data_IF_983885471424
#
_entry.id   IF_983885471424
#
_cell.length_a   1.000
_cell.length_b   1.000
_cell.length_c   1.000
_cell.angle_alpha   90.00
_cell.angle_beta   90.00
_cell.angle_gamma   90.00
#
_symmetry.space_group_name_H-M   'P 1'
#
loop_
_entity.id
_entity.type
_entity.pdbx_description
1 polymer ?
#
# COMPACT_ATOMS: atom_id res chain seq x y z
N UNK A 1 23.39 9.79 -43.39
CA UNK A 1 23.52 10.58 -41.85
C UNK A 1 22.71 10.46 -41.37
N UNK A 2 22.04 11.40 -41.90
CA UNK A 2 20.91 11.93 -41.02
C UNK A 2 19.93 10.91 -40.67
N UNK A 3 20.15 9.52 -41.19
CA UNK A 3 19.48 8.00 -40.40
C UNK A 3 20.22 7.37 -39.18
N UNK A 4 21.46 8.06 -39.35
CA UNK A 4 22.06 7.42 -37.57
C UNK A 4 21.14 8.19 -36.44
N UNK A 5 20.99 9.28 -36.72
CA UNK A 5 20.62 10.02 -35.19
C UNK A 5 18.94 9.77 -35.66
N UNK A 6 18.45 9.38 -36.25
CA UNK A 6 17.19 9.15 -35.65
C UNK A 6 17.03 7.49 -35.24
N UNK A 7 18.01 6.37 -35.75
CA UNK A 7 17.97 5.45 -34.83
C UNK A 7 17.96 5.67 -33.56
N UNK A 8 19.16 6.45 -33.43
CA UNK A 8 19.84 6.76 -31.85
C UNK A 8 18.64 7.26 -30.94
N UNK A 9 17.50 8.42 -32.06
CA UNK A 9 16.81 8.91 -31.04
C UNK A 9 15.39 7.93 -31.03
N UNK A 10 14.94 6.79 -31.53
CA UNK A 10 14.26 6.18 -31.63
C UNK A 10 14.35 5.11 -30.43
N UNK A 11 15.33 4.82 -30.71
CA UNK A 11 16.36 3.75 -29.24
C UNK A 11 16.36 4.18 -28.14
N UNK A 12 16.41 5.63 -28.24
CA UNK A 12 16.22 6.45 -26.47
C UNK A 12 15.36 6.54 -26.40
N UNK A 13 13.78 6.71 -26.90
CA UNK A 13 12.76 6.77 -26.44
C UNK A 13 12.03 5.80 -26.27
N UNK A 14 12.21 4.38 -26.89
CA UNK A 14 11.99 3.16 -26.09
C UNK A 14 12.68 3.05 -24.86
N UNK A 15 13.56 3.37 -24.62
CA UNK A 15 14.59 3.13 -22.96
C UNK A 15 13.59 3.77 -22.52
N UNK A 16 12.97 4.99 -22.57
CA UNK A 16 12.42 5.66 -22.06
C UNK A 16 10.96 5.50 -21.59
N UNK A 17 10.05 4.71 -22.59
CA UNK A 17 8.91 4.48 -22.79
C UNK A 17 9.43 2.79 -21.88
N UNK A 18 10.23 1.91 -22.09
CA UNK A 18 10.31 1.05 -21.29
C UNK A 18 10.72 1.40 -19.88
N UNK A 19 10.95 2.45 -19.19
CA UNK A 19 11.86 2.95 -17.99
C UNK A 19 9.84 3.35 -16.98
N UNK A 20 9.22 3.23 -17.43
CA UNK A 20 7.68 3.29 -16.65
C UNK A 20 6.98 2.21 -16.03
N UNK A 21 8.12 1.23 -15.41
CA UNK A 21 7.67 0.28 -14.76
C UNK A 21 6.28 0.88 -13.56
N UNK A 22 5.77 0.02 -13.65
CA UNK A 22 4.08 0.94 -12.40
C UNK A 22 5.11 0.18 -11.63
N UNK A 23 4.49 1.22 -9.88
CA UNK A 23 5.32 0.82 -8.88
C UNK A 23 4.27 -0.16 -8.37
N UNK A 24 4.53 -0.95 -7.80
CA UNK A 24 3.76 -2.28 -7.26
C UNK A 24 2.76 -1.59 -5.72
N UNK A 25 1.46 -1.93 -5.63
CA UNK A 25 0.74 -1.11 -4.43
C UNK A 25 -0.11 -2.45 -4.13
N UNK A 26 -0.33 -2.22 -2.64
CA UNK A 26 -1.10 -2.79 -1.82
C UNK A 26 -2.31 -1.59 -1.15
N UNK A 27 -3.12 -2.37 -1.84
CA UNK A 27 -4.79 -1.14 -1.18
C UNK A 27 -5.78 -2.09 -0.89
N UNK A 28 -6.73 -1.41 -0.31
CA UNK A 28 -7.54 -1.77 0.43
C UNK A 28 -8.42 -0.69 1.41
N UNK A 29 -9.69 -1.42 1.94
CA UNK A 29 -10.13 -0.77 2.60
C UNK A 29 -10.39 -1.38 4.47
N UNK A 30 -10.32 -0.40 5.34
CA UNK A 30 -10.40 -0.67 6.69
C UNK A 30 -11.57 -0.35 7.16
N UNK A 31 -12.38 -1.06 7.67
CA UNK A 31 -13.63 -0.97 8.31
C UNK A 31 -13.45 -1.68 9.43
N UNK A 32 -14.75 -1.12 10.68
CA UNK A 32 -14.76 -1.78 11.81
C UNK A 32 -15.44 -3.34 12.21
N UNK A 33 -15.05 -4.16 12.76
CA UNK A 33 -15.30 -5.61 12.62
C UNK A 33 -16.77 -5.86 12.84
N UNK A 34 -17.72 -4.53 14.10
CA UNK A 34 -18.59 -4.48 15.08
C UNK A 34 -19.96 -3.59 13.27
N UNK A 35 -19.48 -2.44 13.19
CA UNK A 35 -20.36 -2.15 12.58
C UNK A 35 -20.47 -2.09 10.88
N UNK A 36 -19.13 -2.39 10.56
CA UNK A 36 -18.77 -2.31 9.04
C UNK A 36 -18.52 -1.25 8.64
N UNK A 37 -18.64 0.24 9.32
CA UNK A 37 -18.09 1.16 9.00
C UNK A 37 -16.68 1.58 8.38
N UNK A 38 -16.72 2.62 7.38
CA UNK A 38 -15.09 2.69 6.98
C UNK A 38 -14.24 3.20 7.92
N UNK A 39 -13.25 2.72 8.75
CA UNK A 39 -12.10 3.94 9.56
C UNK A 39 -11.18 4.43 8.87
N UNK A 40 -11.63 5.71 9.33
CA UNK A 40 -10.82 7.11 8.68
C UNK A 40 -9.44 6.90 10.12
N UNK A 41 -7.85 7.39 9.37
CA UNK A 41 -7.06 7.92 9.99
C UNK A 41 -6.15 6.63 10.74
N UNK A 42 -6.63 5.15 10.02
CA UNK A 42 -6.02 4.29 10.64
C UNK A 42 -4.54 4.38 10.02
N UNK A 43 -3.71 3.85 10.86
CA UNK A 43 -1.92 3.95 10.46
C UNK A 43 -2.01 2.28 10.09
N UNK A 44 -1.44 2.23 8.78
CA UNK A 44 -1.04 0.82 7.91
C UNK A 44 1.09 1.67 7.39
N UNK A 45 1.35 0.37 8.30
CA UNK A 45 2.97 0.52 7.60
C UNK A 45 3.61 -1.11 7.71
N UNK A 46 4.59 -0.82 7.70
CA UNK A 46 5.96 -2.12 7.22
C UNK A 46 5.99 -2.24 9.08
N UNK A 47 6.05 -3.63 9.58
CA UNK A 47 6.50 -3.69 10.85
C UNK A 47 8.53 -3.64 10.79
N UNK A 48 8.45 -4.25 9.22
CA UNK A 48 10.70 -4.09 9.37
C UNK A 48 10.53 -2.74 8.82
N UNK A 49 10.06 -2.07 8.33
CA UNK A 49 10.53 -0.70 7.65
C UNK A 49 9.22 0.50 7.89
N UNK A 50 8.87 1.06 9.37
CA UNK A 50 7.91 1.84 9.60
C UNK A 50 7.87 3.29 9.20
N UNK A 51 8.92 3.56 8.76
CA UNK A 51 8.34 4.45 7.56
C UNK A 51 8.33 4.22 6.37
N UNK A 52 7.75 3.35 6.29
CA UNK A 52 7.23 3.15 4.86
C UNK A 52 5.78 2.86 5.34
N UNK A 53 4.90 3.62 5.31
CA UNK A 53 3.63 3.28 5.79
C UNK A 53 2.99 4.79 5.27
N UNK A 54 1.40 4.66 5.56
CA UNK A 54 -0.05 5.15 5.55
C UNK A 54 -1.14 5.75 6.21
N UNK A 55 -2.03 6.20 5.94
CA UNK A 55 -3.19 6.18 6.82
C UNK A 55 -4.27 6.48 5.99
N UNK A 56 -5.45 5.84 6.16
CA UNK A 56 -6.86 5.50 5.42
C UNK A 56 -7.01 6.91 5.45
N UNK A 57 -8.18 6.97 4.44
CA UNK A 57 -8.98 8.65 4.05
C UNK A 57 -10.37 8.25 4.91
N UNK A 58 -10.97 8.88 4.43
CA UNK A 58 -12.73 9.33 4.93
C UNK A 58 -13.24 8.14 4.67
N UNK A 59 -12.91 7.44 3.23
CA UNK A 59 -13.69 6.27 3.11
C UNK A 59 -13.06 4.51 3.48
N UNK A 60 -12.02 4.74 4.61
CA UNK A 60 -11.17 3.76 5.02
C UNK A 60 -10.05 3.06 4.04
N UNK A 61 -9.70 4.31 2.93
CA UNK A 61 -9.41 2.93 1.76
C UNK A 61 -7.52 3.98 2.08
N UNK A 62 -7.12 2.98 1.92
CA UNK A 62 -5.50 2.81 1.98
C UNK A 62 -4.69 2.26 0.88
N UNK A 63 -3.57 2.87 0.56
CA UNK A 63 -2.38 2.54 -0.52
C UNK A 63 -1.03 2.53 -0.06
N UNK A 64 -0.26 1.90 -0.26
CA UNK A 64 0.82 1.25 0.01
C UNK A 64 1.76 1.03 -1.02
N UNK A 65 3.26 1.30 -1.11
CA UNK A 65 3.66 0.73 -2.24
C UNK A 65 4.42 -0.56 -1.51
N UNK A 66 4.28 -1.83 -2.26
CA UNK A 66 4.91 -3.14 -1.54
C UNK A 66 6.50 -3.02 -1.73
N UNK A 67 6.88 -3.54 -0.87
CA UNK A 67 8.35 -4.00 -0.46
C UNK A 67 8.94 -5.43 -1.05
N UNK A 68 9.68 -5.31 -1.96
CA UNK A 68 10.78 -6.39 -2.79
C UNK A 68 10.28 -7.40 -2.49
N UNK A 69 10.43 -7.78 -1.38
CA UNK A 69 10.75 -9.49 -0.20
C UNK A 69 9.32 -9.43 0.44
N UNK A 70 7.85 -8.48 0.27
CA UNK A 70 7.25 -8.55 1.00
C UNK A 70 7.43 -8.06 2.55
N UNK A 71 6.63 -8.64 3.28
CA UNK A 71 6.90 -8.29 4.66
C UNK A 71 5.36 -7.92 5.31
N UNK A 72 5.79 -7.35 6.88
CA UNK A 72 4.54 -7.78 7.53
C UNK A 72 3.47 -5.93 7.72
N UNK A 73 2.45 -5.81 7.28
CA UNK A 73 1.37 -4.52 7.21
C UNK A 73 1.56 -4.91 9.11
N UNK A 74 0.96 -3.60 9.47
CA UNK A 74 0.58 -3.50 11.00
C UNK A 74 -0.68 -2.19 10.79
N UNK A 75 -1.80 -2.81 11.15
CA UNK A 75 -3.01 -2.01 10.80
C UNK A 75 -2.99 -1.33 12.71
N UNK A 76 -3.29 -0.20 12.74
CA UNK A 76 -3.43 0.35 14.16
C UNK A 76 -3.98 1.60 14.60
N UNK A 77 -4.63 1.56 15.35
CA UNK A 77 -5.53 3.00 16.18
C UNK A 77 -5.60 3.28 17.06
N UNK A 78 -5.87 4.21 17.92
CA UNK A 78 -6.68 4.53 19.19
C UNK A 78 -7.82 3.94 19.36
N UNK A 79 -8.15 3.09 19.92
CA UNK A 79 -9.91 2.52 20.19
C UNK A 79 -9.77 1.32 19.84
N UNK A 80 -8.78 0.48 19.09
CA UNK A 80 -9.05 -0.82 18.24
C UNK A 80 -8.34 -1.72 18.31
N UNK A 81 -8.13 -3.11 18.73
CA UNK A 81 -6.86 -3.73 18.34
C UNK A 81 -5.99 -4.14 17.47
N UNK A 82 -4.89 -3.87 17.16
CA UNK A 82 -3.85 -3.91 16.59
C UNK A 82 -3.75 -5.25 15.76
N UNK A 83 -3.89 -5.03 14.22
CA UNK A 83 -3.79 -6.53 13.05
C UNK A 83 -2.41 -6.15 12.49
N UNK A 84 -2.41 -7.48 12.46
CA UNK A 84 -0.81 -7.49 11.67
C UNK A 84 -0.72 -8.61 10.30
N UNK A 85 -0.82 -8.64 8.88
CA UNK A 85 -0.93 -9.41 7.61
C UNK A 85 0.38 -8.91 7.69
N UNK A 86 0.52 -10.29 7.13
CA UNK A 86 1.53 -10.84 6.16
C UNK A 86 1.67 -10.51 4.88
N UNK A 87 1.97 -9.91 4.11
CA UNK A 87 1.90 -10.02 2.26
C UNK A 87 3.11 -10.02 1.60
N UNK A 88 3.19 -10.38 0.38
CA UNK A 88 4.11 -10.88 -0.28
C UNK A 88 4.16 -9.52 -1.30
N UNK A 89 5.22 -10.09 -2.55
CA UNK A 89 5.89 -8.70 -2.96
C UNK A 89 4.19 -8.51 -4.49
N UNK A 90 4.28 -7.52 -5.12
CA UNK A 90 2.95 -7.50 -6.21
C UNK A 90 1.76 -6.61 -5.78
N UNK A 91 1.19 -6.14 -6.86
CA UNK A 91 -0.05 -5.65 -6.27
C UNK A 91 -0.84 -6.40 -5.64
N UNK A 92 -2.02 -6.52 -4.71
CA UNK A 92 -2.40 -6.57 -3.87
C UNK A 92 -3.99 -5.80 -3.49
N UNK A 93 -4.85 -6.93 -3.25
CA UNK A 93 -6.02 -5.97 -2.82
C UNK A 93 -6.31 -6.93 -1.09
N UNK A 94 -5.87 -5.83 0.17
CA UNK A 94 -6.18 -6.39 1.52
C UNK A 94 -7.12 -5.56 2.23
N UNK A 95 -8.59 -6.45 2.24
CA UNK A 95 -9.29 -5.26 3.10
C UNK A 95 -9.35 -5.91 4.68
N UNK A 96 -9.47 -5.32 5.36
CA UNK A 96 -8.97 -5.39 7.09
C UNK A 96 -10.10 -5.03 7.65
N UNK A 97 -10.55 -5.74 8.67
CA UNK A 97 -11.79 -4.98 9.84
C UNK A 97 -11.09 -5.33 11.12
N UNK A 98 -11.02 -4.07 11.73
CA UNK A 98 -10.12 -3.98 12.97
C UNK A 98 -11.34 -4.43 14.15
N UNK A 99 -10.96 -4.65 15.31
CA UNK A 99 -11.88 -5.24 16.36
C UNK A 99 -12.20 -3.72 17.23
N UNK A 100 -13.12 -3.11 17.90
CA UNK A 100 -13.03 -2.15 18.86
C UNK A 100 -11.94 -2.56 20.36
N UNK A 101 -11.62 -1.83 20.78
CA UNK A 101 -11.18 -2.49 21.79
C UNK A 101 -11.71 -1.92 23.04
N UNK A 102 -12.29 -3.12 23.44
CA UNK A 102 -13.58 -2.41 24.30
C UNK A 102 -12.78 -3.11 25.98
N UNK A 103 -11.83 -2.52 25.85
CA UNK A 103 -11.64 -3.47 27.38
C UNK A 103 -11.67 -2.13 28.33
N UNK A 104 -12.90 -2.55 28.78
CA UNK A 104 -13.63 -2.10 30.04
C UNK A 104 -12.63 -2.46 30.63
N UNK A 105 -11.97 -1.38 31.96
CA UNK A 105 -11.52 -1.59 33.05
C UNK A 105 -12.33 -1.73 34.23
#
# INVERSE_FOLDING_TARGET
>A
MKQRYSKILILFLLVLAGSNAFAQQIKGVVTDSVTHEPLMYISVYYQEKRDMGTITNIDGEYKLETRRNGGTLVFSAVGYISKTVKVGSGNQTINIQLAPDNVVS
#
